data_IF_672031079984
#
_entry.id   IF_672031079984
#
_cell.length_a   1.000
_cell.length_b   1.000
_cell.length_c   1.000
_cell.angle_alpha   90.00
_cell.angle_beta   90.00
_cell.angle_gamma   90.00
#
_symmetry.space_group_name_H-M   'P 1'
#
loop_
_entity.id
_entity.type
_entity.pdbx_description
1 polymer ?
#
# COMPACT_ATOMS: atom_id res chain seq x y z
N UNK A 1 -16.76 52.22 38.46
CA UNK A 1 -16.48 51.83 36.66
C UNK A 1 -15.03 51.10 36.80
N UNK A 2 -15.11 50.05 36.75
CA UNK A 2 -13.45 49.66 36.86
C UNK A 2 -13.75 47.97 35.78
N UNK A 3 -13.40 48.62 34.57
CA UNK A 3 -14.02 47.59 33.22
C UNK A 3 -12.88 46.41 33.32
N UNK A 4 -13.28 45.48 33.21
CA UNK A 4 -12.60 43.83 32.89
C UNK A 4 -11.96 43.86 31.88
N UNK A 5 -11.05 43.94 31.20
CA UNK A 5 -10.58 43.50 30.36
C UNK A 5 -10.53 41.82 30.01
N UNK A 6 -11.15 41.31 29.42
CA UNK A 6 -10.70 39.61 29.45
C UNK A 6 -9.90 39.75 27.75
N UNK A 7 -8.85 39.42 28.49
CA UNK A 7 -7.47 38.76 27.25
C UNK A 7 -7.77 37.40 26.72
N UNK A 8 -8.98 37.71 25.54
CA UNK A 8 -8.90 36.34 24.79
C UNK A 8 -7.74 35.99 24.06
N UNK A 9 -7.48 34.96 24.77
CA UNK A 9 -5.95 34.15 24.30
C UNK A 9 -6.43 33.33 22.72
N UNK A 10 -6.37 33.84 21.70
CA UNK A 10 -6.74 32.92 20.75
C UNK A 10 -5.28 31.87 20.58
N UNK A 11 -5.36 30.39 21.33
CA UNK A 11 -4.53 29.29 20.59
C UNK A 11 -4.91 29.01 19.62
N UNK A 12 -3.50 29.47 18.78
CA UNK A 12 -3.50 29.19 17.57
C UNK A 12 -2.81 27.78 17.89
N UNK A 13 -3.55 26.68 17.32
CA UNK A 13 -2.53 25.15 17.29
C UNK A 13 -2.02 25.44 15.99
N UNK A 14 -0.62 25.28 15.87
CA UNK A 14 0.15 25.30 15.15
C UNK A 14 -0.70 23.63 14.07
N UNK A 15 -0.76 23.85 12.76
CA UNK A 15 -0.49 22.81 12.26
C UNK A 15 0.65 22.19 11.58
N UNK A 16 0.46 21.30 12.23
CA UNK A 16 1.86 20.61 12.16
C UNK A 16 1.53 19.16 11.08
N UNK A 17 2.06 19.99 9.55
CA UNK A 17 1.91 19.22 8.37
C UNK A 17 3.08 18.17 8.46
N UNK A 18 2.20 16.49 8.67
CA UNK A 18 3.57 15.70 8.12
C UNK A 18 4.38 15.82 7.00
N UNK A 19 5.79 15.81 7.15
CA UNK A 19 6.42 16.19 6.24
C UNK A 19 6.33 15.37 4.97
N UNK A 20 5.79 15.74 4.06
CA UNK A 20 5.19 14.22 2.92
C UNK A 20 6.51 13.75 2.28
N UNK A 21 6.61 12.57 2.26
CA UNK A 21 7.78 11.98 1.58
C UNK A 21 7.49 11.98 0.37
N UNK A 22 9.12 12.94 -0.53
CA UNK A 22 9.39 12.98 -1.70
C UNK A 22 8.98 11.82 -2.45
N UNK A 23 9.52 11.03 -2.75
CA UNK A 23 9.71 9.25 -3.29
C UNK A 23 8.26 9.32 -3.01
N UNK A 24 7.79 9.41 -2.46
CA UNK A 24 5.99 8.96 -2.61
C UNK A 24 5.28 9.86 -3.27
N UNK A 25 5.35 10.89 -2.87
CA UNK A 25 4.90 12.23 -3.89
C UNK A 25 5.20 11.74 -5.60
N UNK A 26 6.46 12.06 -5.47
CA UNK A 26 7.07 11.62 -6.80
C UNK A 26 6.25 9.92 -7.57
N UNK A 27 5.89 9.35 -6.89
CA UNK A 27 5.42 7.49 -6.86
C UNK A 27 3.92 8.29 -7.75
N UNK A 28 3.41 9.09 -6.47
CA UNK A 28 2.01 9.41 -6.99
C UNK A 28 1.44 10.16 -7.80
N UNK A 29 2.55 11.31 -8.25
CA UNK A 29 2.05 12.26 -9.47
C UNK A 29 2.91 11.65 -10.76
N UNK A 30 3.36 10.36 -10.65
CA UNK A 30 3.26 9.67 -11.63
C UNK A 30 2.83 9.07 -12.66
N UNK A 31 1.91 8.62 -11.59
CA UNK A 31 0.32 7.66 -11.69
C UNK A 31 -0.88 8.56 -13.14
N UNK A 32 -0.69 7.70 -13.94
CA UNK A 32 -1.11 8.36 -15.47
C UNK A 32 -2.22 7.49 -15.67
N UNK A 33 -3.15 8.50 -15.77
CA UNK A 33 -4.51 8.01 -16.23
C UNK A 33 -4.66 7.66 -17.70
N UNK A 34 -3.80 8.15 -18.26
CA UNK A 34 -3.81 7.46 -20.21
C UNK A 34 -3.45 5.78 -19.92
N UNK A 35 -2.52 5.51 -18.96
CA UNK A 35 -1.64 4.57 -18.81
C UNK A 35 -2.90 3.65 -18.02
N UNK A 36 -3.23 4.28 -17.33
CA UNK A 36 -4.90 3.14 -16.40
C UNK A 36 -5.45 3.14 -17.80
N UNK A 37 -6.26 4.03 -18.44
CA UNK A 37 -7.34 3.50 -19.55
C UNK A 37 -6.91 3.00 -20.35
N UNK A 38 -5.69 2.89 -21.12
CA UNK A 38 -5.72 1.76 -21.78
C UNK A 38 -5.04 0.31 -21.09
N UNK A 39 -4.59 0.14 -19.66
CA UNK A 39 -5.06 -1.10 -19.37
C UNK A 39 -6.01 -1.47 -19.37
N UNK A 40 -7.67 -0.44 -18.77
CA UNK A 40 -8.52 -1.01 -18.51
C UNK A 40 -8.99 -1.69 -19.94
N UNK A 41 -8.69 -0.48 -21.24
CA UNK A 41 -9.53 -0.96 -22.54
C UNK A 41 -8.52 -2.35 -22.94
N UNK A 42 -7.19 -2.10 -23.03
CA UNK A 42 -7.16 -3.75 -23.27
C UNK A 42 -7.45 -5.10 -21.98
N UNK A 43 -7.64 -4.95 -21.10
CA UNK A 43 -7.93 -5.96 -20.18
C UNK A 43 -9.65 -6.31 -20.05
N UNK A 44 -10.73 -4.99 -20.53
CA UNK A 44 -11.83 -5.57 -20.98
C UNK A 44 -12.08 -5.95 -22.79
N UNK A 45 -11.24 -5.67 -23.28
CA UNK A 45 -11.68 -6.25 -24.10
C UNK A 45 -11.98 -4.91 -25.74
N UNK A 46 -12.03 -3.83 -24.98
CA UNK A 46 -12.19 -2.60 -25.74
C UNK A 46 -11.24 -2.66 -26.78
N UNK A 47 -10.14 -2.83 -26.94
CA UNK A 47 -8.61 -2.64 -27.38
C UNK A 47 -8.34 -4.18 -27.35
N UNK A 48 -7.64 -4.80 -28.75
CA UNK A 48 -6.59 -5.81 -28.56
C UNK A 48 -5.74 -6.01 -28.03
N UNK A 49 -4.84 -6.82 -27.11
CA UNK A 49 -3.99 -7.37 -26.31
C UNK A 49 -2.63 -7.99 -27.68
N UNK A 50 -1.44 -7.88 -27.30
CA UNK A 50 -0.56 -8.84 -28.02
C UNK A 50 -0.21 -10.10 -26.90
N UNK A 51 0.06 -10.99 -27.39
CA UNK A 51 0.26 -12.28 -26.68
C UNK A 51 1.28 -13.00 -27.30
N UNK A 52 2.55 -13.08 -27.68
CA UNK A 52 3.53 -13.87 -28.26
C UNK A 52 3.96 -12.74 -29.63
N UNK A 53 3.25 -11.91 -29.72
CA UNK A 53 3.04 -11.02 -30.86
C UNK A 53 2.59 -11.17 -31.95
N UNK A 54 0.92 -11.81 -31.46
CA UNK A 54 0.23 -12.06 -31.86
C UNK A 54 -1.04 -11.21 -31.25
N UNK A 55 -1.45 -10.66 -32.13
CA UNK A 55 -3.06 -9.32 -31.12
C UNK A 55 -4.38 -10.54 -31.23
N UNK A 56 -5.16 -10.57 -30.31
CA UNK A 56 -5.99 -11.17 -30.19
C UNK A 56 -6.57 -10.16 -28.90
N UNK A 57 -8.03 -10.34 -28.61
CA UNK A 57 -8.94 -9.84 -27.69
C UNK A 57 -9.55 -10.31 -26.60
N UNK A 58 -9.57 -10.13 -25.59
CA UNK A 58 -9.82 -10.49 -23.91
C UNK A 58 -11.21 -10.42 -24.18
N UNK A 59 -12.27 -11.23 -24.67
CA UNK A 59 -13.63 -10.88 -24.93
C UNK A 59 -14.57 -11.17 -23.02
N UNK A 60 -14.03 -11.78 -22.76
CA UNK A 60 -14.84 -12.42 -21.07
C UNK A 60 -13.07 -13.32 -20.03
N UNK A 61 -13.40 -12.59 -19.24
CA UNK A 61 -12.45 -13.02 -17.94
C UNK A 61 -13.02 -14.02 -17.25
N UNK A 62 -13.78 -14.61 -17.36
CA UNK A 62 -14.77 -15.27 -16.57
C UNK A 62 -13.62 -17.04 -17.06
N UNK A 63 -13.68 -17.67 -15.78
CA UNK A 63 -13.02 -19.02 -15.94
C UNK A 63 -13.62 -19.66 -16.68
N UNK A 64 -14.65 -19.98 -17.25
CA UNK A 64 -15.31 -21.04 -18.13
C UNK A 64 -15.18 -20.77 -19.95
N UNK A 65 -14.27 -19.39 -19.46
CA UNK A 65 -14.23 -18.79 -21.50
C UNK A 65 -12.69 -18.36 -21.81
N UNK A 66 -12.34 -18.67 -22.92
CA UNK A 66 -10.90 -18.41 -23.05
C UNK A 66 -10.37 -17.51 -23.02
N UNK A 67 -11.05 -16.20 -22.33
CA UNK A 67 -10.16 -15.08 -22.55
C UNK A 67 -9.74 -14.94 -20.74
N UNK A 68 -10.00 -15.76 -20.10
CA UNK A 68 -9.53 -16.06 -18.64
C UNK A 68 -7.94 -16.07 -19.23
N UNK A 69 -7.47 -17.54 -19.99
CA UNK A 69 -6.12 -18.17 -19.99
C UNK A 69 -5.48 -16.59 -21.19
N UNK A 70 -6.30 -16.13 -21.90
CA UNK A 70 -5.48 -15.23 -22.96
C UNK A 70 -5.22 -13.96 -21.72
N UNK A 71 -6.08 -13.54 -20.78
CA UNK A 71 -5.49 -12.58 -20.09
C UNK A 71 -4.18 -13.01 -18.98
N UNK A 72 -4.36 -14.24 -18.89
CA UNK A 72 -3.00 -14.75 -17.45
C UNK A 72 -1.98 -14.50 -18.58
N UNK A 73 -1.76 -15.14 -20.02
CA UNK A 73 -0.55 -14.70 -20.57
C UNK A 73 -0.73 -13.60 -21.04
N UNK A 74 -1.11 -12.83 -21.21
CA UNK A 74 -1.06 -11.17 -21.79
C UNK A 74 -0.28 -10.52 -20.42
N UNK A 75 -0.81 -10.59 -19.45
CA UNK A 75 -0.25 -9.85 -18.06
C UNK A 75 1.06 -10.66 -17.61
N UNK A 76 1.17 -11.88 -17.98
CA UNK A 76 2.60 -11.98 -18.02
C UNK A 76 3.52 -11.59 -19.08
N UNK A 77 2.74 -11.97 -20.18
CA UNK A 77 4.28 -11.31 -21.08
C UNK A 77 4.09 -9.83 -21.16
N UNK A 78 2.71 -9.03 -20.71
CA UNK A 78 3.32 -7.56 -20.39
C UNK A 78 4.26 -7.20 -19.29
N UNK A 79 4.38 -7.69 -17.62
CA UNK A 79 4.94 -7.91 -16.66
C UNK A 79 6.69 -8.16 -17.17
N UNK A 80 6.75 -9.13 -18.04
CA UNK A 80 8.38 -9.82 -18.58
C UNK A 80 9.05 -8.70 -19.38
N UNK A 81 8.04 -8.38 -20.34
CA UNK A 81 8.15 -7.17 -21.19
C UNK A 81 8.85 -5.62 -20.48
N UNK A 82 7.95 -5.69 -19.24
CA UNK A 82 8.95 -4.58 -18.20
C UNK A 82 10.19 -4.84 -17.46
N UNK A 83 10.54 -6.08 -17.59
CA UNK A 83 11.73 -6.90 -17.12
C UNK A 83 11.30 -6.92 -15.64
N UNK A 84 10.19 -7.47 -14.99
CA UNK A 84 10.18 -8.37 -13.81
C UNK A 84 10.26 -9.51 -13.74
N UNK A 85 10.80 -10.22 -12.72
CA UNK A 85 10.42 -11.56 -12.50
C UNK A 85 9.02 -11.92 -11.79
N UNK A 86 8.60 -12.98 -13.14
CA UNK A 86 6.91 -13.31 -13.39
C UNK A 86 6.65 -14.64 -12.77
N UNK A 87 6.41 -14.92 -11.36
CA UNK A 87 5.38 -16.01 -10.89
C UNK A 87 4.26 -15.90 -11.15
N UNK A 88 4.01 -17.66 -11.20
CA UNK A 88 2.37 -18.01 -10.74
C UNK A 88 2.16 -19.52 -10.39
N UNK A 89 1.19 -19.39 -10.03
CA UNK A 89 0.58 -20.12 -8.98
C UNK A 89 -0.53 -20.77 -9.63
N UNK A 90 -0.64 -22.31 -9.74
CA UNK A 90 -1.91 -23.03 -10.53
C UNK A 90 -2.23 -23.91 -9.48
N UNK A 91 -3.71 -23.82 -9.01
CA UNK A 91 -4.50 -24.27 -8.15
C UNK A 91 -5.76 -24.53 -8.48
N UNK A 92 -6.56 -25.71 -7.34
CA UNK A 92 -7.72 -25.69 -7.81
C UNK A 92 -8.01 -26.97 -8.93
N UNK A 93 -9.09 -27.41 -8.80
CA UNK A 93 -9.50 -28.44 -9.87
C UNK A 93 -10.20 -27.62 -11.45
N UNK A 94 -10.59 -26.50 -11.44
CA UNK A 94 -10.68 -25.67 -12.73
C UNK A 94 -9.46 -25.27 -13.35
N UNK A 95 -8.40 -25.53 -12.89
CA UNK A 95 -6.60 -25.60 -13.54
C UNK A 95 -6.57 -23.57 -13.49
N UNK A 96 -7.34 -23.15 -12.37
CA UNK A 96 -6.77 -21.63 -11.96
C UNK A 96 -5.76 -21.45 -11.77
N UNK A 97 -5.44 -20.00 -11.95
CA UNK A 97 -3.42 -19.12 -12.22
C UNK A 97 -3.76 -17.99 -11.62
N UNK A 98 -2.73 -17.87 -10.75
CA UNK A 98 -2.42 -16.99 -10.47
C UNK A 98 -1.37 -15.84 -10.91
N UNK A 99 -1.15 -15.07 -10.64
CA UNK A 99 -0.14 -14.57 -11.53
C UNK A 99 0.49 -13.06 -10.59
N UNK A 100 1.98 -13.15 -10.30
CA UNK A 100 2.87 -12.00 -9.82
C UNK A 100 3.95 -11.48 -10.03
N UNK A 101 4.31 -10.51 -10.33
CA UNK A 101 5.50 -9.64 -10.91
C UNK A 101 5.90 -9.25 -9.20
N UNK A 102 7.38 -9.20 -9.17
CA UNK A 102 8.14 -9.16 -7.95
C UNK A 102 9.20 -8.35 -7.95
N UNK A 103 9.35 -7.52 -7.12
CA UNK A 103 10.22 -6.22 -7.00
C UNK A 103 11.18 -6.05 -5.45
N UNK A 104 12.10 -7.05 -5.67
CA UNK A 104 12.85 -7.32 -4.41
C UNK A 104 13.54 -6.36 -3.46
N UNK A 105 13.31 -6.30 -2.22
CA UNK A 105 13.31 -5.21 -1.15
C UNK A 105 14.74 -5.53 -0.75
N UNK A 106 14.94 -4.01 -0.10
CA UNK A 106 16.59 -3.65 0.00
C UNK A 106 17.05 -4.54 1.39
N UNK A 107 15.85 -4.44 2.28
CA UNK A 107 16.27 -4.37 3.77
C UNK A 107 15.12 -5.81 4.07
N UNK A 108 13.84 -6.25 3.73
CA UNK A 108 13.63 -6.87 4.06
C UNK A 108 12.90 -8.02 3.06
N UNK A 109 13.64 -8.38 2.12
CA UNK A 109 13.64 -9.20 1.09
C UNK A 109 12.20 -10.41 1.26
N UNK A 110 12.12 -10.76 2.56
CA UNK A 110 11.45 -11.91 2.88
C UNK A 110 9.74 -11.01 3.52
N UNK A 111 9.69 -10.02 3.49
CA UNK A 111 8.32 -9.18 3.98
C UNK A 111 7.62 -8.62 3.37
N UNK A 112 6.65 -9.26 2.31
CA UNK A 112 6.29 -8.65 0.83
C UNK A 112 5.69 -7.53 1.55
N UNK A 113 5.07 -6.30 0.58
CA UNK A 113 4.40 -5.66 0.70
C UNK A 113 3.39 -6.17 -0.40
N UNK A 114 2.36 -6.55 -0.68
CA UNK A 114 1.55 -6.95 -1.61
C UNK A 114 0.43 -5.82 -2.28
N UNK A 115 0.31 -5.16 -3.23
CA UNK A 115 -0.93 -4.78 -3.86
C UNK A 115 -1.46 -5.68 -4.99
N UNK A 116 -2.65 -5.80 -4.75
CA UNK A 116 -3.55 -6.53 -5.26
C UNK A 116 -5.00 -6.29 -5.90
N UNK A 117 -5.35 -7.13 -7.11
CA UNK A 117 -6.82 -7.33 -7.53
C UNK A 117 -6.78 -8.28 -8.27
N UNK A 118 -7.99 -9.30 -8.79
CA UNK A 118 -8.65 -10.03 -9.49
C UNK A 118 -8.33 -9.93 -10.84
N UNK A 119 -8.36 -11.40 -11.81
CA UNK A 119 -8.31 -10.97 -12.92
C UNK A 119 -9.33 -11.54 -13.51
N UNK A 120 -10.35 -12.37 -12.85
CA UNK A 120 -11.47 -13.15 -13.89
C UNK A 120 -12.58 -11.95 -13.54
N UNK A 121 -13.92 -12.77 -13.67
CA UNK A 121 -14.41 -11.82 -14.00
C UNK A 121 -15.91 -12.47 -14.77
N UNK A 122 -17.08 -11.42 -14.05
CA UNK A 122 -19.07 -12.01 -14.18
C UNK A 122 -19.24 -11.20 -15.56
N UNK A 123 -20.27 -11.74 -15.79
CA UNK A 123 -20.86 -13.20 -15.72
C UNK A 123 -20.17 -14.34 -16.52
N UNK A 124 -20.69 -15.42 -16.34
CA UNK A 124 -20.60 -16.47 -17.72
C UNK A 124 -20.57 -15.99 -18.86
N UNK A 125 -20.55 -15.22 -19.77
CA UNK A 125 -21.02 -15.43 -21.22
C UNK A 125 -19.57 -15.15 -21.94
N UNK A 126 -19.84 -15.35 -22.99
CA UNK A 126 -18.92 -15.25 -24.29
C UNK A 126 -17.98 -13.56 -24.79
N UNK A 127 -19.33 -12.79 -24.01
CA UNK A 127 -18.60 -11.17 -23.45
C UNK A 127 -19.00 -10.77 -22.40
N UNK A 128 -18.31 -10.56 -21.63
CA UNK A 128 -18.65 -9.83 -20.08
C UNK A 128 -17.48 -8.87 -20.34
N UNK A 129 -16.76 -7.69 -20.69
CA UNK A 129 -15.78 -7.27 -20.16
C UNK A 129 -15.20 -6.73 -18.68
N UNK A 130 -16.51 -6.75 -17.79
CA UNK A 130 -15.84 -6.89 -16.40
C UNK A 130 -14.97 -5.52 -16.08
N UNK A 131 -15.26 -3.96 -16.69
CA UNK A 131 -14.47 -3.37 -16.70
C UNK A 131 -14.25 -2.96 -15.73
N UNK A 132 -14.88 -2.84 -14.45
CA UNK A 132 -15.01 -1.72 -13.06
C UNK A 132 -14.40 -3.12 -12.16
N UNK A 133 -14.91 -4.13 -12.22
CA UNK A 133 -15.25 -5.81 -11.50
C UNK A 133 -14.15 -6.52 -12.47
N UNK A 134 -12.95 -6.39 -12.59
CA UNK A 134 -11.71 -5.68 -11.58
C UNK A 134 -10.60 -5.25 -12.20
N UNK A 135 -11.09 -5.09 -13.82
CA UNK A 135 -10.14 -4.66 -14.59
C UNK A 135 -9.67 -2.83 -14.00
N UNK A 136 -10.61 -2.60 -13.26
CA UNK A 136 -9.75 -0.91 -13.07
C UNK A 136 -9.12 -1.74 -11.75
N UNK A 137 -9.32 -2.02 -11.07
CA UNK A 137 -8.30 -3.07 -9.50
C UNK A 137 -6.81 -3.57 -10.99
N UNK A 138 -6.79 -4.19 -11.31
CA UNK A 138 -6.12 -4.64 -12.00
C UNK A 138 -5.10 -4.11 -12.96
N UNK A 139 -5.47 -2.82 -13.37
CA UNK A 139 -4.79 -1.63 -14.09
C UNK A 139 -4.25 -0.69 -13.56
N UNK A 140 -5.01 -0.93 -12.01
CA UNK A 140 -4.04 -0.10 -10.84
C UNK A 140 -2.84 -0.74 -10.43
N UNK A 141 -2.92 -2.04 -10.36
CA UNK A 141 -1.55 -3.15 -10.15
C UNK A 141 -0.36 -2.86 -11.18
N UNK A 142 -1.19 -2.67 -12.51
CA UNK A 142 -0.26 -2.69 -13.68
C UNK A 142 0.57 -1.49 -13.63
N UNK A 143 -0.24 -0.58 -13.02
CA UNK A 143 0.20 1.19 -13.19
C UNK A 143 1.53 1.33 -11.77
N UNK A 144 0.74 0.35 -10.97
CA UNK A 144 1.82 0.32 -9.70
C UNK A 144 3.18 -0.05 -10.41
N UNK A 145 3.54 -1.20 -10.57
CA UNK A 145 4.69 -1.58 -11.15
C UNK A 145 5.47 -0.92 -12.66
N UNK A 146 4.57 -0.23 -12.99
CA UNK A 146 4.87 0.23 -14.12
C UNK A 146 6.11 2.00 -13.19
N UNK A 147 4.84 2.63 -12.08
CA UNK A 147 5.60 3.58 -11.87
C UNK A 147 6.61 3.39 -10.44
N UNK A 148 6.32 2.34 -9.93
CA UNK A 148 7.65 2.04 -8.78
C UNK A 148 8.68 0.94 -9.06
N UNK A 149 8.67 0.47 -10.45
CA UNK A 149 9.85 0.08 -11.38
C UNK A 149 11.44 0.78 -10.96
N UNK A 150 11.40 2.22 -10.96
CA UNK A 150 12.86 2.66 -10.82
C UNK A 150 13.19 3.48 -9.19
N UNK A 151 12.30 2.94 -8.55
CA UNK A 151 12.41 3.25 -6.90
C UNK A 151 13.27 2.26 -6.40
N UNK A 152 13.45 2.06 -5.19
CA UNK A 152 13.94 0.86 -4.39
C UNK A 152 12.87 1.34 -3.28
N UNK A 153 12.90 0.26 -2.34
CA UNK A 153 11.95 0.23 -1.38
C UNK A 153 12.58 -0.72 -0.39
N UNK A 154 12.82 -0.71 1.31
CA UNK A 154 13.08 -1.88 2.56
C UNK A 154 12.37 -2.81 2.35
N UNK A 155 11.12 -3.15 2.09
CA UNK A 155 10.08 -4.62 1.75
C UNK A 155 10.32 -4.84 0.31
N UNK A 156 10.22 -6.05 -0.21
CA UNK A 156 9.72 -6.77 -1.09
C UNK A 156 8.37 -5.94 -1.68
N UNK A 157 7.95 -5.27 -2.91
CA UNK A 157 6.81 -5.23 -3.41
C UNK A 157 6.12 -6.49 -4.54
N UNK A 158 5.13 -7.07 -3.96
CA UNK A 158 4.22 -8.07 -5.25
C UNK A 158 3.31 -7.56 -5.50
N UNK A 159 3.23 -7.52 -7.34
CA UNK A 159 2.02 -7.06 -7.86
C UNK A 159 1.44 -8.09 -8.59
N UNK A 160 0.75 -8.50 -7.46
CA UNK A 160 -0.78 -9.85 -7.80
C UNK A 160 -1.65 -9.63 -8.45
N UNK A 161 -2.35 -10.47 -9.08
CA UNK A 161 -3.45 -10.19 -10.29
C UNK A 161 -4.17 -11.91 -9.75
N UNK A 162 -5.23 -12.19 -8.78
CA UNK A 162 -5.61 -13.79 -8.78
C UNK A 162 -6.75 -13.75 -9.63
N UNK A 163 -6.64 -15.24 -9.70
CA UNK A 163 -7.67 -15.82 -10.63
C UNK A 163 -9.04 -16.50 -9.83
N UNK A 164 -10.46 -16.87 -10.00
CA UNK A 164 -11.30 -17.47 -9.80
C UNK A 164 -12.03 -16.71 -8.39
N UNK A 165 -11.80 -15.32 -8.09
CA UNK A 165 -12.27 -14.86 -7.06
C UNK A 165 -14.09 -14.93 -7.08
N UNK A 166 -14.54 -14.85 -7.99
CA UNK A 166 -15.77 -15.14 -8.26
C UNK A 166 -16.20 -16.55 -7.58
N UNK A 167 -15.39 -17.22 -7.58
CA UNK A 167 -15.98 -18.74 -7.64
C UNK A 167 -15.85 -19.37 -5.91
N UNK A 168 -15.26 -17.92 -5.14
CA UNK A 168 -14.84 -17.93 -3.52
C UNK A 168 -13.61 -17.75 -3.00
N UNK A 169 -13.05 -16.67 -3.89
CA UNK A 169 -11.55 -15.97 -3.57
C UNK A 169 -10.80 -17.29 -3.57
N UNK A 170 -10.73 -18.21 -4.21
CA UNK A 170 -10.00 -19.44 -4.74
C UNK A 170 -8.49 -19.10 -5.13
N UNK A 171 -8.18 -18.31 -5.56
CA UNK A 171 -6.68 -18.16 -5.96
C UNK A 171 -5.73 -17.05 -4.90
N UNK A 172 -6.42 -16.57 -4.38
CA UNK A 172 -5.93 -15.46 -2.79
C UNK A 172 -5.96 -16.30 -1.71
N UNK A 173 -6.60 -17.13 -1.77
CA UNK A 173 -6.81 -18.31 -1.07
C UNK A 173 -5.39 -19.45 -1.24
N UNK A 174 -5.25 -19.76 -2.46
CA UNK A 174 -4.44 -20.82 -2.61
C UNK A 174 -3.04 -19.90 -2.40
N UNK A 175 -3.03 -18.84 -2.96
CA UNK A 175 -1.47 -18.10 -2.26
C UNK A 175 -1.25 -17.74 -0.88
N UNK A 176 -2.12 -17.57 -0.27
CA UNK A 176 -2.45 -17.15 1.15
C UNK A 176 -2.07 -18.62 1.81
N UNK A 177 -2.70 -19.88 1.28
CA UNK A 177 -2.71 -20.82 1.85
C UNK A 177 -0.85 -22.03 1.67
N UNK A 178 -0.52 -21.49 0.91
CA UNK A 178 0.93 -21.78 0.27
C UNK A 178 2.17 -21.11 1.40
N UNK A 179 1.61 -19.53 1.63
CA UNK A 179 2.47 -18.49 2.63
C UNK A 179 3.15 -19.17 3.88
N UNK A 180 0.99 -19.43 4.41
CA UNK A 180 1.25 -20.12 5.87
C UNK A 180 1.36 -21.12 6.18
N UNK A 181 1.77 -22.22 5.16
CA UNK A 181 2.14 -23.34 5.26
C UNK A 181 3.82 -23.39 5.04
N UNK A 182 4.15 -22.65 4.90
CA UNK A 182 5.91 -22.25 4.42
C UNK A 182 6.51 -21.54 5.38
N UNK A 183 5.10 -20.70 6.08
CA UNK A 183 5.55 -20.25 7.62
C UNK A 183 5.97 -18.45 7.11
N UNK A 184 5.67 -18.23 5.80
CA UNK A 184 6.42 -17.27 5.41
C UNK A 184 5.65 -15.47 6.28
N UNK A 185 6.39 -14.68 5.97
CA UNK A 185 5.71 -13.20 6.92
C UNK A 185 5.18 -12.67 5.71
N UNK A 186 3.83 -11.63 5.73
CA UNK A 186 3.62 -11.01 4.72
C UNK A 186 3.63 -9.83 5.33
N UNK A 187 3.81 -8.59 5.13
CA UNK A 187 4.10 -7.02 5.73
C UNK A 187 2.88 -6.89 5.71
N UNK A 188 1.98 -6.72 4.54
CA UNK A 188 0.58 -6.18 4.32
C UNK A 188 0.04 -6.03 3.32
N UNK A 189 -1.38 -6.17 2.89
CA UNK A 189 -2.44 -6.24 1.88
C UNK A 189 -2.97 -4.86 1.43
N UNK A 190 -2.34 -4.47 0.15
CA UNK A 190 -3.67 -3.61 -0.57
C UNK A 190 -4.31 -4.20 -1.07
N UNK A 191 -5.48 -4.63 -1.11
CA UNK A 191 -6.51 -5.39 -2.50
C UNK A 191 -7.55 -3.90 -2.64
N UNK A 192 -7.84 -3.88 -3.87
CA UNK A 192 -8.30 -3.31 -4.82
C UNK A 192 -9.47 -4.22 -5.38
N UNK A 193 -10.70 -4.01 -5.42
CA UNK A 193 -12.14 -4.71 -6.17
C UNK A 193 -13.05 -3.77 -5.57
N UNK A 194 -14.38 -3.20 -6.66
CA UNK A 194 -14.07 -1.97 -7.51
C UNK A 194 -13.34 -0.32 -7.40
N UNK A 195 -13.16 0.06 -8.30
CA UNK A 195 -12.48 1.83 -7.60
C UNK A 195 -12.75 2.19 -9.02
N UNK A 196 -13.39 2.32 -9.75
CA UNK A 196 -13.83 3.17 -10.43
C UNK A 196 -15.37 3.93 -11.01
N UNK A 197 -16.28 3.53 -10.12
CA UNK A 197 -17.45 3.82 -10.28
C UNK A 197 -18.13 4.78 -8.95
N UNK A 198 -18.58 5.94 -9.69
CA UNK A 198 -18.57 7.11 -8.43
C UNK A 198 -19.67 7.91 -9.42
N UNK A 199 -21.23 7.71 -9.61
CA UNK A 199 -22.43 8.52 -10.03
C UNK A 199 -22.56 9.62 -9.67
N UNK A 200 -22.22 9.60 -8.17
CA UNK A 200 -23.14 10.90 -7.86
C UNK A 200 -21.84 11.96 -7.65
N UNK A 201 -20.71 11.68 -8.01
CA UNK A 201 -19.54 12.41 -7.87
C UNK A 201 -18.98 13.57 -6.24
N UNK A 202 -19.17 12.36 -5.60
CA UNK A 202 -18.97 12.66 -3.85
C UNK A 202 -17.59 12.09 -3.66
N UNK A 203 -16.83 11.39 -4.40
CA UNK A 203 -15.60 10.50 -4.09
C UNK A 203 -15.22 10.18 -2.85
N UNK A 204 -16.89 9.20 -2.96
CA UNK A 204 -16.89 8.25 -1.75
C UNK A 204 -15.76 6.98 -1.62
N UNK A 205 -15.12 6.66 -0.87
CA UNK A 205 -14.83 5.22 -0.96
C UNK A 205 -14.98 4.60 0.74
N UNK A 206 -14.68 3.09 0.40
CA UNK A 206 -14.13 2.29 2.07
C UNK A 206 -12.70 1.92 1.73
N UNK A 207 -12.29 2.14 2.93
CA UNK A 207 -11.43 1.12 3.73
C UNK A 207 -12.17 -0.35 4.33
N UNK A 208 -12.60 -1.61 4.20
CA UNK A 208 -12.39 -2.59 4.98
C UNK A 208 -11.08 -2.81 5.93
N UNK A 209 -11.55 -3.03 7.03
CA UNK A 209 -10.09 -3.38 7.79
C UNK A 209 -10.46 -4.72 9.03
N UNK A 210 -10.09 -4.63 9.84
CA UNK A 210 -10.50 -5.69 10.83
C UNK A 210 -9.00 -5.61 11.94
N UNK A 211 -9.24 -5.96 13.70
CA UNK A 211 -8.43 -6.13 13.87
C UNK A 211 -7.76 -7.54 14.28
N UNK A 212 -7.29 -8.25 13.07
CA UNK A 212 -6.68 -9.24 12.47
C UNK A 212 -4.94 -8.64 12.00
N UNK A 213 -3.84 -9.40 12.47
CA UNK A 213 -2.47 -8.51 12.74
C UNK A 213 -2.39 -7.31 12.46
N UNK A 214 -2.00 -6.65 11.87
CA UNK A 214 -1.45 -5.45 11.70
C UNK A 214 -2.76 -4.33 10.43
N UNK A 215 -3.62 -5.12 9.75
CA UNK A 215 -4.60 -4.34 9.24
C UNK A 215 -5.26 -2.82 9.56
N UNK A 216 -5.32 -2.82 10.84
CA UNK A 216 -5.56 -1.47 11.28
C UNK A 216 -4.44 -0.65 11.52
N UNK A 217 -3.62 -0.66 11.36
CA UNK A 217 -2.10 -0.49 10.96
C UNK A 217 -2.25 0.68 9.37
N UNK A 218 -2.13 -0.88 8.60
CA UNK A 218 -2.61 -1.05 6.92
C UNK A 218 -3.12 0.88 6.81
N UNK A 219 -4.65 0.32 7.42
CA UNK A 219 -5.82 1.15 7.19
C UNK A 219 -5.45 2.49 7.61
N UNK A 220 -4.68 2.66 8.57
CA UNK A 220 -4.12 4.08 9.42
C UNK A 220 -3.14 4.34 8.35
N UNK A 221 -2.68 3.39 7.40
CA UNK A 221 -1.76 4.52 6.41
C UNK A 221 -2.27 4.83 5.10
N UNK A 222 -3.70 4.03 4.57
CA UNK A 222 -4.38 4.34 3.56
C UNK A 222 -4.83 5.84 4.10
N UNK A 223 -5.60 5.76 4.99
CA UNK A 223 -6.27 7.53 5.54
C UNK A 223 -4.89 8.76 5.94
N UNK A 224 -3.48 8.03 6.30
CA UNK A 224 -2.54 9.10 6.21
C UNK A 224 -2.23 9.45 4.70
N UNK A 225 -2.19 8.36 3.68
CA UNK A 225 -1.85 8.81 2.48
C UNK A 225 -2.87 9.68 1.78
N UNK A 226 -4.28 9.24 2.04
CA UNK A 226 -5.14 10.47 1.23
C UNK A 226 -5.16 11.98 1.98
N UNK A 227 -4.79 11.85 3.28
CA UNK A 227 -4.57 13.09 4.14
C UNK A 227 -3.63 14.33 3.62
N UNK A 228 -2.40 13.05 3.82
CA UNK A 228 -0.88 13.93 3.59
C UNK A 228 -0.63 14.23 2.36
N UNK A 229 -1.20 13.21 1.28
CA UNK A 229 -0.87 13.54 -0.35
C UNK A 229 -2.17 14.53 -0.91
N UNK A 230 -2.89 14.83 0.03
CA UNK A 230 -3.99 15.22 -0.26
C UNK A 230 -4.97 14.64 -1.39
N UNK A 231 -5.26 13.39 -1.89
CA UNK A 231 -5.39 12.83 -3.10
C UNK A 231 -7.13 13.20 -3.25
N UNK A 232 -7.66 13.05 -2.89
CA UNK A 232 -9.25 13.97 -1.91
C UNK A 232 -10.29 12.31 -2.45
N UNK A 233 -10.17 11.51 -1.36
CA UNK A 233 -11.39 10.28 -1.67
C UNK A 233 -11.93 10.60 -0.19
N UNK A 234 -13.14 10.72 0.10
CA UNK A 234 -13.88 10.41 0.97
C UNK A 234 -13.45 9.48 2.00
N UNK A 235 -12.96 9.20 2.67
CA UNK A 235 -12.78 7.73 2.78
C UNK A 235 -13.58 7.54 4.41
N UNK A 236 -14.46 6.15 4.25
CA UNK A 236 -15.06 5.63 5.26
C UNK A 236 -14.51 4.34 5.68
N UNK A 237 -14.32 4.14 6.94
CA UNK A 237 -13.57 3.14 7.36
C UNK A 237 -14.91 1.96 7.60
N UNK A 238 -14.84 0.59 7.07
CA UNK A 238 -15.41 -0.49 7.92
C UNK A 238 -14.65 -0.77 8.97
N UNK A 239 -14.89 -1.35 10.03
CA UNK A 239 -14.24 -2.20 11.20
C UNK A 239 -15.30 -2.28 12.24
N UNK A 240 -15.78 -3.98 11.91
CA UNK A 240 -15.54 -4.72 11.48
C UNK A 240 -15.68 -4.56 9.85
N UNK A 241 -14.06 -4.57 9.11
CA UNK A 241 -14.75 -4.40 7.41
C UNK A 241 -15.62 -6.52 6.84
N UNK A 242 -16.21 -6.31 5.63
CA UNK A 242 -16.22 -7.45 5.34
C UNK A 242 -15.29 -8.51 4.23
N UNK A 243 -16.09 -9.28 4.31
CA UNK A 243 -14.91 -10.33 3.85
C UNK A 243 -15.79 -10.64 2.32
N UNK A 244 -15.67 -9.95 1.36
CA UNK A 244 -16.52 -10.42 -0.04
C UNK A 244 -15.37 -10.57 -1.40
N UNK A 245 -13.60 -9.69 -1.19
CA UNK A 245 -13.02 -9.84 -1.75
C UNK A 245 -11.60 -10.71 -0.90
N UNK A 246 -10.82 -10.58 -2.10
CA UNK A 246 -9.69 -11.51 -1.64
C UNK A 246 -8.60 -10.66 -0.50
N UNK A 247 -8.87 -9.98 0.22
CA UNK A 247 -8.31 -9.49 1.24
C UNK A 247 -8.53 -10.57 2.43
N UNK A 248 -10.41 -10.62 2.48
CA UNK A 248 -10.57 -11.76 3.08
C UNK A 248 -9.73 -13.49 3.45
N UNK A 249 -9.35 -13.64 2.02
CA UNK A 249 -8.09 -14.94 1.87
C UNK A 249 -7.07 -14.47 2.93
N UNK A 250 -6.49 -13.60 3.17
CA UNK A 250 -5.32 -12.96 4.01
C UNK A 250 -6.22 -13.00 5.50
N UNK A 251 -6.76 -12.04 5.81
CA UNK A 251 -7.23 -12.54 7.11
C UNK A 251 -7.76 -13.43 7.87
N UNK A 252 -7.92 -14.57 7.02
CA UNK A 252 -7.98 -16.36 7.10
C UNK A 252 -6.41 -17.16 7.94
N UNK A 253 -5.75 -16.47 7.06
CA UNK A 253 -4.06 -16.81 7.33
C UNK A 253 -3.48 -15.68 8.52
N UNK A 254 -4.36 -15.09 9.33
CA UNK A 254 -3.48 -13.87 10.05
C UNK A 254 -2.29 -13.01 9.92
N UNK A 255 -2.50 -12.96 8.40
CA UNK A 255 -1.91 -11.47 7.72
C UNK A 255 -3.22 -10.52 7.89
N UNK A 256 -1.82 -9.28 7.57
CA UNK A 256 -2.78 -8.03 7.44
C UNK A 256 -2.68 -7.44 5.91
N UNK A 257 -3.91 -7.04 6.00
CA UNK A 257 -4.64 -6.71 4.69
C UNK A 257 -6.22 -5.75 4.96
N UNK A 258 -6.41 -4.45 3.98
CA UNK A 258 -7.12 -4.22 3.70
C UNK A 258 -7.87 -4.35 2.69
N UNK A 259 -9.16 -4.34 2.48
CA UNK A 259 -9.82 -3.76 0.64
C UNK A 259 -10.41 -2.68 0.36
N UNK A 260 -9.82 -1.88 -0.50
CA UNK A 260 -9.83 -0.20 -1.00
C UNK A 260 -11.09 -0.30 -1.78
N UNK A 261 -12.18 0.27 -1.98
CA UNK A 261 -13.53 -0.04 -2.70
C UNK A 261 -14.30 0.64 -2.41
N UNK A 262 -15.54 1.17 -4.12
CA UNK A 262 -15.53 2.15 -4.13
C UNK A 262 -17.12 2.33 -3.16
N UNK A 263 -18.05 3.20 -3.48
CA UNK A 263 -19.44 3.05 -2.25
C UNK A 263 -20.82 2.22 -2.51
N UNK A 264 -20.09 0.78 -2.10
CA UNK A 264 -21.61 -0.08 -2.35
C UNK A 264 -22.41 0.30 -2.15
N UNK A 265 -22.78 0.71 -0.79
CA UNK A 265 -23.94 1.02 0.25
C UNK A 265 -24.79 2.35 -0.25
N UNK A 266 -24.31 3.22 -0.88
CA UNK A 266 -24.99 4.45 -1.46
C UNK A 266 -25.25 4.80 -2.46
N UNK A 267 -23.97 4.25 -3.46
CA UNK A 267 -23.78 4.26 -4.79
C UNK A 267 -23.34 3.10 -5.44
N UNK A 268 -23.73 1.89 -5.54
CA UNK A 268 -23.39 0.98 -6.18
C UNK A 268 -23.60 0.94 -7.65
N UNK A 269 -22.05 -0.14 -8.36
CA UNK A 269 -22.45 0.07 -9.59
C UNK A 269 -23.82 -0.62 -10.42
N UNK A 270 -24.37 -0.06 -11.06
CA UNK A 270 -25.45 -0.76 -11.60
C UNK A 270 -25.40 -2.17 -12.00
N UNK A 271 -24.12 -1.76 -13.17
CA UNK A 271 -23.49 -3.08 -14.29
C UNK A 271 -22.80 -4.14 -13.40
N UNK A 272 -22.86 -4.03 -12.25
CA UNK A 272 -21.87 -5.28 -11.77
C UNK A 272 -22.50 -6.41 -12.26
N UNK A 273 -21.34 -7.49 -12.30
CA UNK A 273 -21.52 -8.83 -12.87
C UNK A 273 -22.56 -9.06 -14.06
N UNK A 274 -23.13 -7.53 -15.45
CA UNK A 274 -23.48 -7.65 -15.94
C UNK A 274 -22.68 -7.55 -17.63
N UNK A 275 -23.16 -7.65 -18.30
CA UNK A 275 -22.45 -7.85 -19.57
C UNK A 275 -22.44 -6.41 -20.05
N UNK A 276 -22.78 -5.04 -19.10
CA UNK A 276 -22.46 -3.99 -19.35
C UNK A 276 -21.45 -3.31 -18.71
N UNK A 277 -21.18 -4.03 -17.93
CA UNK A 277 -19.84 -3.42 -17.34
C UNK A 277 -18.61 -3.03 -18.29
N UNK A 278 -18.40 -1.89 -18.84
CA UNK A 278 -17.60 -1.42 -19.79
C UNK A 278 -16.97 0.10 -19.37
N UNK A 279 -15.74 0.13 -20.04
CA UNK A 279 -15.06 1.03 -19.77
C UNK A 279 -15.91 2.81 -19.69
N UNK A 280 -16.64 3.09 -20.43
CA UNK A 280 -17.59 3.74 -20.58
C UNK A 280 -18.04 4.66 -20.03
N UNK A 281 -18.32 3.56 -18.49
CA UNK A 281 -19.21 4.16 -17.43
C UNK A 281 -18.00 4.79 -16.27
N UNK A 282 -16.44 4.53 -16.34
CA UNK A 282 -15.84 4.78 -15.22
C UNK A 282 -16.21 6.49 -14.84
N UNK A 283 -15.77 6.53 -13.50
CA UNK A 283 -15.52 8.09 -13.17
C UNK A 283 -14.31 7.94 -13.27
N UNK A 284 -13.79 8.87 -14.38
CA UNK A 284 -11.89 8.86 -14.66
C UNK A 284 -11.66 9.66 -13.62
N UNK A 285 -12.00 10.72 -13.13
CA UNK A 285 -11.34 11.72 -12.06
C UNK A 285 -11.03 10.61 -10.40
N UNK A 286 -12.29 10.16 -10.42
CA UNK A 286 -12.23 9.14 -8.95
C UNK A 286 -11.68 7.96 -9.24
N UNK A 287 -11.41 7.55 -10.31
CA UNK A 287 -10.60 6.13 -10.83
C UNK A 287 -9.48 6.66 -10.77
N UNK A 288 -8.91 7.85 -11.18
CA UNK A 288 -7.22 8.35 -11.22
C UNK A 288 -7.12 8.31 -9.31
N UNK A 289 -8.41 9.38 -9.10
CA UNK A 289 -7.52 9.07 -7.16
C UNK A 289 -7.34 8.37 -6.37
N UNK A 290 -8.15 7.05 -6.68
CA UNK A 290 -8.33 5.78 -5.97
C UNK A 290 -6.96 4.81 -6.23
N UNK A 291 -6.57 4.99 -8.12
CA UNK A 291 -5.30 4.49 -8.05
C UNK A 291 -4.17 5.23 -7.91
N UNK A 292 -3.98 6.29 -6.97
CA UNK A 292 -3.69 6.84 -6.48
C UNK A 292 -3.02 6.92 -4.99
N UNK A 293 -4.07 6.94 -4.76
CA UNK A 293 -4.34 6.25 -3.26
C UNK A 293 -3.54 5.03 -2.47
N UNK A 294 -4.12 3.74 -3.40
CA UNK A 294 -3.86 2.72 -3.24
C UNK A 294 -2.30 2.48 -3.95
N UNK A 295 -1.98 3.03 -4.96
CA UNK A 295 -0.19 3.02 -5.08
C UNK A 295 0.61 3.74 -4.15
N UNK A 296 0.29 4.98 -3.62
CA UNK A 296 0.70 5.59 -2.55
C UNK A 296 0.78 5.04 -1.18
N UNK A 297 -0.16 4.49 -0.98
CA UNK A 297 -0.07 3.48 0.32
C UNK A 297 0.77 2.39 0.38
N UNK A 298 0.30 1.68 -1.25
CA UNK A 298 1.46 0.69 -1.15
C UNK A 298 2.86 1.35 -1.00
N UNK A 299 3.42 2.36 -1.55
CA UNK A 299 4.93 2.42 -1.57
C UNK A 299 4.95 3.59 0.05
N UNK A 300 4.20 3.93 0.35
CA UNK A 300 4.46 4.22 1.87
C UNK A 300 4.57 2.79 3.05
N UNK A 301 3.83 1.57 2.84
CA UNK A 301 4.07 0.30 3.65
C UNK A 301 5.37 0.02 3.04
N UNK A 302 5.76 -0.29 1.96
CA UNK A 302 7.39 -0.82 1.13
C UNK A 302 8.27 -0.11 1.86
N UNK A 303 7.71 1.13 2.05
CA UNK A 303 9.52 2.30 2.40
C UNK A 303 10.46 2.61 1.80
N UNK A 304 10.35 3.31 1.19
CA UNK A 304 11.13 3.89 -0.03
C UNK A 304 12.68 3.71 0.54
N UNK A 305 13.52 3.20 -0.36
CA UNK A 305 14.82 3.36 0.22
C UNK A 305 15.42 4.29 -0.70
N UNK A 306 16.31 4.93 -0.20
CA UNK A 306 17.43 5.83 -0.94
C UNK A 306 18.87 5.58 -0.47
N UNK A 307 19.48 4.43 -1.36
CA UNK A 307 20.92 4.04 -1.87
C UNK A 307 21.71 5.57 -1.69
N UNK A 308 21.59 6.20 -1.02
CA UNK A 308 22.07 7.85 -1.27
C UNK A 308 22.35 9.18 -0.64
N UNK A 309 23.22 8.64 0.75
CA UNK A 309 24.09 9.34 1.62
C UNK A 309 24.68 8.80 2.58
N UNK A 310 26.44 8.62 1.66
CA UNK A 310 26.96 7.78 2.37
C UNK A 310 27.20 8.06 3.81
N UNK A 311 27.05 6.91 4.76
CA UNK A 311 27.25 7.46 6.15
C UNK A 311 26.91 5.39 6.79
N UNK A 312 28.33 4.85 6.89
CA UNK A 312 28.07 3.71 7.46
C UNK A 312 27.08 3.66 8.76
N UNK A 313 26.38 2.90 8.61
CA UNK A 313 25.43 2.53 9.72
C UNK A 313 26.32 1.15 10.43
N UNK A 314 26.86 1.68 11.58
CA UNK A 314 27.72 1.10 12.66
C UNK A 314 26.50 -0.01 13.42
N UNK A 315 26.11 -1.27 13.49
CA UNK A 315 25.24 -2.75 14.06
C UNK A 315 26.36 -2.73 15.48
N UNK A 316 25.63 -2.19 16.51
CA UNK A 316 26.35 -2.75 17.89
C UNK A 316 26.40 -2.37 18.80
N UNK A 317 26.36 -1.94 20.44
CA UNK A 317 26.75 -1.45 21.65
C UNK A 317 27.54 -0.43 21.46
N UNK A 318 27.02 0.80 21.20
CA UNK A 318 27.04 2.40 20.87
C UNK A 318 26.24 3.24 21.36
N UNK A 319 25.26 2.76 21.30
CA UNK A 319 24.22 3.89 21.62
C UNK A 319 23.42 2.99 23.11
N UNK A 320 22.96 3.57 24.20
CA UNK A 320 22.36 2.82 25.20
C UNK A 320 21.65 3.31 25.91
N UNK A 321 19.88 2.69 25.62
CA UNK A 321 19.11 3.24 26.06
C UNK A 321 18.35 2.84 26.96
N UNK A 322 18.53 3.24 28.17
CA UNK A 322 17.99 2.95 29.68
C UNK A 322 17.08 3.74 31.09
N UNK A 323 15.89 3.42 31.06
CA UNK A 323 15.24 2.20 30.89
C UNK A 323 14.51 2.25 29.52
N UNK A 324 14.39 1.25 28.96
CA UNK A 324 13.89 0.85 27.62
C UNK A 324 13.18 -0.77 27.58
N UNK A 325 11.91 -0.82 28.09
CA UNK A 325 10.50 0.41 27.73
C UNK A 325 10.46 1.45 28.71
N UNK A 326 10.51 2.90 28.53
CA UNK A 326 10.41 4.13 29.64
C UNK A 326 9.31 4.65 29.75
N UNK A 327 9.03 4.58 31.09
CA UNK A 327 7.80 5.28 32.01
C UNK A 327 7.75 6.66 31.82
N UNK A 328 8.65 7.32 31.58
CA UNK A 328 8.86 8.76 32.29
C UNK A 328 9.89 9.77 31.48
N UNK A 329 11.31 8.88 31.69
CA UNK A 329 12.24 9.55 31.13
C UNK A 329 13.04 8.67 30.36
N UNK A 330 13.95 8.52 29.38
CA UNK A 330 15.07 7.60 29.32
C UNK A 330 16.43 8.26 29.23
N UNK A 331 17.30 7.84 29.63
CA UNK A 331 18.80 8.07 29.33
C UNK A 331 19.33 7.34 28.54
N UNK A 332 19.91 8.66 27.36
CA UNK A 332 20.46 8.22 25.90
C UNK A 332 22.02 8.32 26.41
N UNK A 333 22.67 7.41 25.93
CA UNK A 333 24.45 7.33 26.15
C UNK A 333 25.13 6.50 24.48
N UNK A 334 26.01 7.23 24.71
CA UNK A 334 27.15 7.03 23.18
C UNK A 334 28.42 6.66 23.57
N UNK A 335 29.07 6.21 22.49
CA UNK A 335 30.91 6.11 22.64
C UNK A 335 31.57 7.16 22.00
N UNK A 336 30.74 7.02 20.65
CA UNK A 336 31.53 7.75 19.25
C UNK A 336 31.05 9.26 19.51
N UNK A 337 31.54 9.89 18.10
CA UNK A 337 31.22 10.95 18.52
C UNK A 337 30.46 11.59 16.91
N UNK A 338 29.02 12.42 17.65
CA UNK A 338 28.21 12.44 16.76
C UNK A 338 27.69 14.31 17.19
N UNK A 339 27.10 14.31 15.61
CA UNK A 339 26.85 16.15 15.83
C UNK A 339 25.15 16.18 16.01
N UNK A 340 24.39 14.97 15.49
CA UNK A 340 23.11 15.38 15.72
C UNK A 340 22.47 13.61 16.57
N UNK A 341 21.34 14.06 17.46
CA UNK A 341 20.60 13.31 18.24
C UNK A 341 19.54 13.48 17.84
N UNK A 342 18.67 12.65 17.02
CA UNK A 342 17.16 12.93 16.61
C UNK A 342 16.10 11.86 17.17
N UNK A 343 14.87 11.96 17.48
CA UNK A 343 13.85 10.79 17.76
C UNK A 343 12.78 10.59 16.65
N UNK A 344 12.25 9.88 16.30
CA UNK A 344 11.31 9.80 15.32
C UNK A 344 10.26 8.77 16.05
N UNK A 345 9.14 9.03 15.38
CA UNK A 345 7.95 8.08 15.82
C UNK A 345 8.04 7.10 14.69
N UNK A 346 7.01 6.34 14.67
CA UNK A 346 7.23 5.08 13.71
C UNK A 346 7.02 5.20 12.44
N UNK A 347 6.99 6.51 12.24
CA UNK A 347 6.14 6.93 10.51
C UNK A 347 7.04 7.69 9.77
N UNK A 348 8.51 8.26 11.27
CA UNK A 348 9.42 8.66 10.38
C UNK A 348 9.59 10.38 10.87
N UNK A 349 8.66 10.86 11.20
CA UNK A 349 8.30 12.30 12.15
C UNK A 349 9.12 12.55 13.20
N UNK A 350 9.99 13.25 12.93
CA UNK A 350 11.18 14.17 14.00
C UNK A 350 10.29 14.63 14.94
N UNK A 351 10.43 14.10 16.34
CA UNK A 351 9.98 14.38 17.77
C UNK A 351 10.41 14.99 18.88
N UNK A 352 12.09 14.83 18.37
CA UNK A 352 13.48 15.44 19.40
C UNK A 352 14.11 15.60 18.12
N UNK A 353 14.99 17.05 18.33
CA UNK A 353 16.37 16.78 17.55
C UNK A 353 17.13 17.75 18.51
N UNK A 354 18.86 17.52 18.84
CA UNK A 354 19.56 18.38 19.26
C UNK A 354 20.47 18.21 18.75
N UNK A 355 21.70 19.18 18.54
CA UNK A 355 22.78 19.65 18.44
C UNK A 355 23.99 18.76 19.16
N UNK A 356 24.57 17.48 19.31
CA UNK A 356 25.39 16.80 20.14
C UNK A 356 26.86 17.39 19.92
N UNK A 357 27.41 17.80 21.07
CA UNK A 357 28.94 18.58 21.17
C UNK A 357 29.66 17.00 21.65
N UNK A 358 30.72 17.27 20.91
CA UNK A 358 31.96 16.13 21.03
C UNK A 358 32.20 15.51 22.96
N UNK A 359 32.04 16.77 23.51
CA UNK A 359 32.71 16.58 25.30
C UNK A 359 31.04 16.04 25.90
N UNK A 360 29.90 15.65 24.97
CA UNK A 360 28.23 14.88 25.66
C UNK A 360 28.72 13.28 25.18
N UNK A 361 28.50 12.89 26.27
CA UNK A 361 28.28 11.38 25.92
C UNK A 361 27.03 10.52 26.22
N UNK A 362 26.22 11.28 27.00
CA UNK A 362 25.05 11.18 27.14
C UNK A 362 23.92 12.24 27.08
N UNK A 363 22.40 12.26 26.94
CA UNK A 363 21.39 12.85 27.37
C UNK A 363 20.24 12.13 28.10
N UNK A 364 19.38 12.83 29.25
CA UNK A 364 18.34 12.38 29.57
C UNK A 364 17.10 12.83 28.64
N UNK A 365 16.23 12.28 28.02
CA UNK A 365 14.93 12.95 27.65
C UNK A 365 14.07 12.81 28.83
N UNK A 366 13.06 13.30 28.86
CA UNK A 366 11.78 13.48 29.55
C UNK A 366 10.70 13.25 28.17
N UNK A 367 10.37 11.94 28.45
CA UNK A 367 9.08 11.33 27.90
C UNK A 367 7.64 11.52 28.00
N UNK A 368 7.39 12.65 28.76
CA UNK A 368 5.78 12.70 29.41
C UNK A 368 5.02 13.37 28.43
N UNK A 369 5.67 14.33 27.18
CA UNK A 369 4.73 14.74 26.71
C UNK A 369 4.34 13.79 25.41
N UNK A 370 5.24 12.92 25.10
CA UNK A 370 5.13 11.77 23.87
C UNK A 370 4.25 10.63 24.17
N UNK A 371 3.36 9.98 23.44
CA UNK A 371 2.90 9.03 23.39
C UNK A 371 3.26 8.39 23.97
N UNK A 372 2.17 7.27 23.89
CA UNK A 372 2.87 5.87 24.34
C UNK A 372 2.93 4.73 22.94
N UNK A 373 3.86 4.39 22.74
CA UNK A 373 4.08 3.61 21.49
C UNK A 373 5.84 3.58 21.43
N UNK A 374 6.25 3.45 19.92
CA UNK A 374 7.50 2.80 19.38
C UNK A 374 7.88 4.08 18.87
N UNK A 375 9.50 4.46 19.06
CA UNK A 375 9.81 5.49 18.44
C UNK A 375 11.74 4.94 18.08
N UNK A 376 12.16 5.78 17.37
CA UNK A 376 13.87 5.68 17.10
C UNK A 376 14.57 6.65 17.30
N UNK A 377 15.78 5.94 18.21
CA UNK A 377 16.91 7.13 18.54
C UNK A 377 18.02 7.27 17.41
N UNK A 378 18.15 8.03 16.56
CA UNK A 378 18.87 8.08 16.05
C UNK A 378 20.77 9.35 16.23
N UNK A 379 21.83 8.57 16.67
CA UNK A 379 22.24 9.46 16.43
C UNK A 379 23.43 9.53 15.12
N UNK A 380 23.67 10.71 14.84
CA UNK A 380 24.66 10.88 13.52
C UNK A 380 25.48 11.79 13.06
N UNK A 381 26.70 11.97 12.52
CA UNK A 381 27.20 12.74 11.90
C UNK A 381 27.80 12.54 10.24
N UNK A 382 28.22 13.52 9.50
CA UNK A 382 28.82 13.39 8.31
C UNK A 382 29.38 12.18 7.87
N UNK A 383 30.10 11.62 8.94
CA UNK A 383 30.43 10.44 8.64
C UNK A 383 29.94 8.82 8.80
N UNK A 384 29.37 8.74 10.36
CA UNK A 384 28.45 7.40 10.59
C UNK A 384 27.06 7.67 11.28
N UNK A 385 26.21 6.89 11.18
CA UNK A 385 24.76 7.27 11.80
C UNK A 385 24.47 5.83 12.56
N UNK A 386 23.84 5.71 13.77
CA UNK A 386 23.42 4.37 14.40
C UNK A 386 21.93 4.90 15.02
N UNK A 387 21.02 4.18 14.49
CA UNK A 387 19.79 3.89 15.09
C UNK A 387 18.86 2.86 15.63
N UNK A 388 18.40 3.50 17.22
CA UNK A 388 17.89 2.81 18.12
C UNK A 388 16.80 2.51 18.46
N UNK A 389 16.02 1.37 18.52
CA UNK A 389 14.68 1.31 19.14
C UNK A 389 14.21 1.77 20.20
N UNK A 390 13.39 2.58 20.53
CA UNK A 390 13.35 2.90 22.72
C UNK A 390 11.73 2.79 22.39
N UNK A 391 11.23 2.22 23.27
CA UNK A 391 9.26 1.92 23.83
C UNK A 391 9.34 2.84 24.83
N UNK A 392 7.79 3.90 24.77
CA UNK A 392 7.39 4.26 25.49
C UNK A 392 6.29 3.89 26.04
N UNK A 393 6.17 3.74 27.33
CA UNK A 393 4.91 3.06 27.92
C UNK A 393 4.40 3.80 28.72
#
# INVERSE_FOLDING_TARGET
>A
MKRLLHSLVLIAFPFFASAQNPTIQAIINAVNIDSLMQNANEISGEVGVVVNGVTDTIKSRNRNQPGNELCFRYLRDKLISWGYQVDSLAFGASDGKNIWAVKTGNIYPNEPVIICAHYDGMPNLPVAPAADDDASGMSAVLEAARVMASYNFEHTVIFALWDDEEYGLAGSNAFATLHDNANDSIYGVINMDAIAWDSDNDSVARVHTRPIANSEMIADTVIAVNTDYTIGIDLLVNNPGATYSDHASFWNHDYGAVLLIEDWDNDANTHYHDATDEVQYFNIPYYHKMSRLSIGATAALAVPYNSGAGIEEETGELIRLYPNPAHGTVNISWQNDYETLEITDVLGKIVYSTVVTEDVKGTTLDLAAYRNGIYFVKLANKDRQVTQKLIRK
#
